data_IF_067685345464
#
_entry.id   IF_067685345464
#
_cell.length_a   1.000
_cell.length_b   1.000
_cell.length_c   1.000
_cell.angle_alpha   90.00
_cell.angle_beta   90.00
_cell.angle_gamma   90.00
#
_symmetry.space_group_name_H-M   'P 1'
#
loop_
_entity.id
_entity.type
_entity.pdbx_description
1 polymer ?
#
# COMPACT_ATOMS: atom_id res chain seq x y z
N UNK A 1 57.88 -23.48 16.76
CA UNK A 1 56.44 -23.50 17.41
C UNK A 1 55.37 -22.80 16.93
N UNK A 2 54.32 -23.39 16.56
CA UNK A 2 53.56 -22.59 15.73
C UNK A 2 52.53 -22.42 16.53
N UNK A 3 52.21 -21.25 16.37
CA UNK A 3 50.83 -21.05 17.56
C UNK A 3 49.72 -20.78 16.44
N UNK A 4 48.63 -21.92 16.64
CA UNK A 4 47.27 -22.16 15.72
C UNK A 4 46.38 -21.54 16.31
N UNK A 5 46.14 -19.84 16.00
CA UNK A 5 44.70 -19.02 16.16
C UNK A 5 43.92 -19.98 15.94
N UNK A 6 42.93 -20.85 16.94
CA UNK A 6 41.97 -21.75 16.78
C UNK A 6 40.63 -20.23 17.13
N UNK A 7 40.39 -19.80 15.90
CA UNK A 7 39.44 -19.05 15.49
C UNK A 7 37.97 -19.71 15.95
N UNK A 8 37.49 -18.59 16.78
CA UNK A 8 36.21 -19.40 17.60
C UNK A 8 35.02 -19.36 16.33
N UNK A 9 34.73 -20.94 16.33
CA UNK A 9 34.37 -21.87 15.08
C UNK A 9 32.36 -21.70 15.56
N UNK A 10 32.27 -21.76 17.47
CA UNK A 10 31.07 -22.01 17.72
C UNK A 10 29.99 -21.06 17.65
N UNK A 11 30.68 -19.37 17.90
CA UNK A 11 29.80 -18.22 17.83
C UNK A 11 29.68 -18.10 16.40
N UNK A 12 30.40 -18.18 15.47
CA UNK A 12 30.09 -18.40 13.71
C UNK A 12 28.92 -19.12 13.81
N UNK A 13 28.63 -19.86 13.94
CA UNK A 13 27.82 -21.20 13.88
C UNK A 13 26.29 -20.91 14.26
N UNK A 14 26.05 -20.50 15.65
CA UNK A 14 25.13 -19.76 15.97
C UNK A 14 24.56 -19.16 15.73
N UNK A 15 25.55 -18.02 15.27
CA UNK A 15 24.81 -16.38 14.13
C UNK A 15 24.40 -17.17 12.99
N UNK A 16 25.25 -17.83 12.00
CA UNK A 16 24.35 -18.79 10.88
C UNK A 16 22.70 -19.01 11.46
N UNK A 17 22.58 -20.25 12.14
CA UNK A 17 21.52 -20.41 12.36
C UNK A 17 20.70 -19.47 12.69
N UNK A 18 20.58 -18.60 13.34
CA UNK A 18 19.47 -17.92 14.08
C UNK A 18 19.31 -16.59 12.44
N UNK A 19 20.43 -16.16 11.48
CA UNK A 19 20.39 -15.48 10.27
C UNK A 19 19.29 -16.57 9.75
N UNK A 20 19.59 -18.16 9.09
CA UNK A 20 18.69 -18.55 8.21
C UNK A 20 17.28 -18.88 9.15
N UNK A 21 17.26 -19.39 10.24
CA UNK A 21 15.97 -18.96 10.71
C UNK A 21 14.97 -17.42 10.76
N UNK A 22 15.53 -16.34 10.97
CA UNK A 22 15.36 -15.26 10.26
C UNK A 22 15.01 -14.95 8.84
N UNK A 23 15.16 -14.68 8.17
CA UNK A 23 15.03 -14.95 6.75
C UNK A 23 13.85 -15.94 6.34
N UNK A 24 13.72 -17.13 7.06
CA UNK A 24 13.01 -18.25 6.71
C UNK A 24 11.40 -17.65 7.64
N UNK A 25 11.87 -16.96 8.51
CA UNK A 25 10.40 -16.59 9.10
C UNK A 25 9.59 -15.46 8.46
N UNK A 26 10.58 -14.58 7.82
CA UNK A 26 10.46 -13.24 7.11
C UNK A 26 9.96 -13.37 5.97
N UNK A 27 9.11 -13.66 5.21
CA UNK A 27 8.43 -13.89 3.84
C UNK A 27 8.63 -12.80 3.86
N UNK A 28 9.30 -11.92 2.22
CA UNK A 28 9.51 -10.45 2.20
C UNK A 28 8.16 -9.54 2.19
N UNK A 29 8.63 -8.11 3.17
CA UNK A 29 7.40 -7.40 2.99
C UNK A 29 7.05 -6.69 1.77
N UNK A 30 6.17 -7.25 1.66
CA UNK A 30 5.25 -6.51 0.21
C UNK A 30 4.68 -5.30 0.63
N UNK A 31 5.61 -4.43 0.06
CA UNK A 31 4.70 -3.10 0.17
C UNK A 31 3.35 -2.80 -0.53
N UNK A 32 2.14 -2.32 0.57
CA UNK A 32 1.00 -2.16 0.02
C UNK A 32 0.88 -0.75 0.13
N UNK A 33 0.44 0.07 -1.55
CA UNK A 33 -0.19 1.37 -1.49
C UNK A 33 -2.03 1.53 -1.32
N UNK A 34 -2.02 2.27 -0.54
CA UNK A 34 -3.38 2.48 -0.50
C UNK A 34 -4.29 3.65 -1.45
N UNK A 35 -4.97 3.58 -2.22
CA UNK A 35 -5.88 4.14 -2.76
C UNK A 35 -7.14 4.81 -2.61
N UNK A 36 -7.84 6.17 -2.22
CA UNK A 36 -8.64 6.66 -1.55
C UNK A 36 -9.23 7.88 -2.71
N UNK A 37 -10.61 7.73 -2.77
CA UNK A 37 -11.22 8.74 -3.36
C UNK A 37 -10.87 10.41 -2.11
N UNK A 38 -10.84 11.10 -3.26
CA UNK A 38 -11.02 12.51 -2.38
C UNK A 38 -11.63 12.91 -2.72
N UNK A 39 -11.91 13.37 -4.23
CA UNK A 39 -13.55 13.69 -5.01
C UNK A 39 -13.69 13.50 -5.85
N UNK A 40 -14.86 13.20 -6.47
CA UNK A 40 -15.70 12.83 -7.59
C UNK A 40 -17.05 13.99 -8.15
N UNK A 41 -16.69 14.66 -8.92
CA UNK A 41 -17.77 15.12 -10.00
C UNK A 41 -18.26 14.53 -11.63
N UNK A 42 -19.41 13.91 -11.72
CA UNK A 42 -19.83 13.28 -12.77
C UNK A 42 -20.60 14.61 -13.62
N UNK A 43 -20.37 14.61 -14.94
CA UNK A 43 -21.03 15.88 -16.17
C UNK A 43 -22.27 14.97 -16.86
N UNK A 44 -22.08 13.29 -17.03
CA UNK A 44 -22.99 12.94 -17.76
C UNK A 44 -23.95 11.60 -16.72
N UNK A 45 -24.81 11.29 -17.04
CA UNK A 45 -25.63 10.07 -16.87
C UNK A 45 -26.10 9.00 -18.28
N UNK A 46 -26.01 7.72 -18.26
CA UNK A 46 -26.39 7.16 -19.57
C UNK A 46 -27.51 6.34 -19.62
N UNK A 47 -27.99 6.16 -18.70
CA UNK A 47 -29.35 5.86 -18.14
C UNK A 47 -30.54 6.95 -18.22
N UNK A 48 -31.38 6.61 -19.22
CA UNK A 48 -32.37 7.78 -19.34
C UNK A 48 -33.23 7.65 -18.34
N UNK A 49 -34.03 6.09 -17.94
CA UNK A 49 -34.96 5.66 -17.11
C UNK A 49 -35.15 6.61 -15.66
N UNK A 50 -33.75 6.82 -15.37
CA UNK A 50 -33.80 7.08 -14.08
C UNK A 50 -33.06 8.33 -13.91
N UNK A 51 -33.72 9.29 -12.65
CA UNK A 51 -33.17 10.21 -12.55
C UNK A 51 -31.82 10.75 -11.65
N UNK A 52 -31.47 9.30 -10.98
CA UNK A 52 -30.51 9.38 -9.64
C UNK A 52 -29.56 8.10 -10.80
N UNK A 53 -28.12 8.19 -10.83
CA UNK A 53 -26.82 7.20 -11.25
C UNK A 53 -26.71 6.72 -10.06
N UNK A 54 -26.48 5.52 -10.36
CA UNK A 54 -25.75 4.57 -9.73
C UNK A 54 -24.38 3.84 -9.72
N UNK A 55 -23.47 5.04 -9.36
CA UNK A 55 -21.90 4.77 -9.72
C UNK A 55 -21.23 3.84 -8.66
N UNK A 56 -20.50 3.06 -9.35
CA UNK A 56 -19.54 2.38 -8.73
C UNK A 56 -18.19 2.74 -9.47
N UNK A 57 -16.92 1.93 -8.44
CA UNK A 57 -15.75 2.02 -8.78
C UNK A 57 -15.48 0.63 -9.26
N UNK A 58 -14.32 0.47 -10.14
CA UNK A 58 -13.67 -1.28 -9.90
C UNK A 58 -12.35 -1.28 -10.40
N UNK A 59 -11.41 -1.87 -10.04
CA UNK A 59 -10.37 -2.24 -10.63
C UNK A 59 -10.32 -3.44 -11.08
N UNK A 60 -9.53 -4.10 -12.00
CA UNK A 60 -9.49 -5.66 -11.92
C UNK A 60 -8.39 -6.39 -11.16
N UNK A 61 -9.36 -7.44 -10.82
CA UNK A 61 -8.58 -8.50 -9.64
C UNK A 61 -9.64 -8.07 -8.30
N UNK A 62 -9.95 -6.82 -8.37
CA UNK A 62 -10.52 -6.57 -7.03
C UNK A 62 -12.77 -5.99 -7.28
N UNK A 63 -12.93 -6.56 -6.10
CA UNK A 63 -14.56 -6.33 -5.61
C UNK A 63 -14.88 -4.94 -6.41
N UNK A 64 -16.36 -4.53 -6.73
CA UNK A 64 -16.71 -3.57 -7.44
C UNK A 64 -16.94 -2.87 -5.54
N UNK A 65 -16.95 -1.55 -5.87
CA UNK A 65 -16.53 -0.77 -4.59
C UNK A 65 -18.34 0.25 -5.25
N UNK A 66 -19.40 0.36 -4.44
CA UNK A 66 -20.25 1.21 -4.85
C UNK A 66 -19.79 2.96 -3.81
N UNK A 67 -20.36 3.67 -4.66
CA UNK A 67 -20.34 5.17 -4.35
C UNK A 67 -21.46 5.86 -3.73
N UNK A 68 -22.39 5.32 -2.55
CA UNK A 68 -23.43 5.82 -2.05
C UNK A 68 -23.82 7.03 -2.50
N UNK A 69 -22.68 7.98 -1.96
CA UNK A 69 -23.14 9.27 -1.76
C UNK A 69 -23.49 9.96 -3.26
N UNK A 70 -23.04 9.86 -4.04
CA UNK A 70 -22.73 10.44 -5.32
C UNK A 70 -24.42 10.02 -6.36
N UNK A 71 -25.03 11.04 -6.40
CA UNK A 71 -26.19 10.78 -6.81
C UNK A 71 -26.63 11.98 -7.27
N UNK A 72 -25.91 13.00 -8.11
CA UNK A 72 -26.17 14.04 -8.75
C UNK A 72 -25.01 14.70 -9.65
N UNK A 73 -25.53 14.61 -10.98
CA UNK A 73 -24.44 15.38 -11.91
C UNK A 73 -23.95 16.59 -11.65
N UNK A 74 -23.15 17.51 -11.76
CA UNK A 74 -22.72 18.60 -11.87
C UNK A 74 -23.07 19.25 -10.32
N UNK A 75 -22.60 18.01 -9.55
CA UNK A 75 -21.93 18.23 -7.91
C UNK A 75 -20.70 17.71 -7.77
N UNK A 76 -20.02 18.68 -7.10
CA UNK A 76 -18.76 18.31 -6.69
C UNK A 76 -19.14 17.19 -5.17
N UNK A 77 -18.36 16.54 -5.47
CA UNK A 77 -18.62 15.10 -3.99
C UNK A 77 -16.76 15.72 -3.62
N UNK A 78 -17.08 15.65 -2.53
CA UNK A 78 -15.65 15.67 -1.60
C UNK A 78 -15.20 14.41 -0.23
N UNK A 79 -14.56 13.88 -0.14
CA UNK A 79 -14.46 12.79 0.62
C UNK A 79 -13.40 12.67 1.52
N UNK A 80 -13.39 12.05 2.72
CA UNK A 80 -12.32 12.06 3.69
C UNK A 80 -11.20 10.99 4.37
N UNK A 81 -11.63 10.47 3.26
CA UNK A 81 -10.79 8.91 3.07
C UNK A 81 -11.56 7.55 4.11
N UNK A 82 -12.30 8.21 5.34
CA UNK A 82 -13.24 7.51 6.08
C UNK A 82 -14.19 6.89 6.40
N UNK A 83 -14.88 7.05 4.72
CA UNK A 83 -15.99 6.34 4.46
C UNK A 83 -16.15 4.60 4.29
N UNK A 84 -16.95 4.18 5.35
CA UNK A 84 -17.29 2.90 5.56
C UNK A 84 -16.74 1.76 4.18
N UNK A 85 -16.73 2.38 2.67
CA UNK A 85 -17.05 2.10 1.37
C UNK A 85 -15.39 2.28 0.56
N UNK A 86 -14.80 2.78 1.59
CA UNK A 86 -13.29 2.83 0.97
C UNK A 86 -12.43 1.97 1.88
N UNK A 87 -11.02 1.59 1.33
CA UNK A 87 -10.51 2.37 0.48
C UNK A 87 -11.00 1.71 -0.83
N UNK A 88 -10.61 1.99 -2.15
CA UNK A 88 -10.85 2.13 -3.32
C UNK A 88 -10.20 0.90 -4.13
N UNK A 89 -9.20 1.13 -3.92
CA UNK A 89 -8.36 -0.61 -4.50
C UNK A 89 -7.09 -0.10 -3.40
N UNK A 90 -5.73 -1.23 -3.72
CA UNK A 90 -4.68 -1.28 -3.05
C UNK A 90 -3.74 -1.90 -4.41
N UNK A 91 -2.59 -0.73 -4.38
CA UNK A 91 -1.40 -1.71 -5.60
C UNK A 91 -0.57 -2.68 -4.70
N UNK A 92 -0.20 -3.64 -4.94
CA UNK A 92 1.16 -4.31 -4.62
C UNK A 92 2.19 -4.03 -5.70
N UNK A 93 3.05 -3.80 -4.99
CA UNK A 93 4.02 -2.73 -5.67
C UNK A 93 4.08 -1.73 -6.85
N UNK A 94 4.75 -2.18 -7.81
CA UNK A 94 4.50 -1.62 -9.26
C UNK A 94 3.55 -1.61 -10.27
N UNK A 95 3.04 -2.54 -9.90
CA UNK A 95 1.98 -2.77 -10.62
C UNK A 95 0.40 -2.14 -11.74
N UNK A 96 0.38 -1.83 -11.83
CA UNK A 96 -0.93 -0.83 -12.40
C UNK A 96 -2.09 -1.84 -12.78
N UNK A 97 -3.19 -0.93 -12.67
CA UNK A 97 -4.35 -1.91 -12.63
C UNK A 97 -5.45 -0.64 -13.41
N UNK A 98 -5.72 -2.12 -14.33
CA UNK A 98 -7.12 -1.36 -15.51
C UNK A 98 -7.99 -1.45 -14.33
N UNK A 99 -8.71 0.18 -14.11
CA UNK A 99 -9.74 0.48 -12.94
C UNK A 99 -10.53 1.66 -14.07
N UNK A 100 -12.16 1.58 -13.35
CA UNK A 100 -12.91 2.24 -14.27
C UNK A 100 -13.95 2.96 -13.33
N UNK A 101 -15.03 3.82 -13.42
CA UNK A 101 -16.42 4.26 -13.17
C UNK A 101 -17.15 3.55 -13.82
N UNK A 102 -18.75 3.20 -13.36
CA UNK A 102 -19.49 2.72 -14.34
C UNK A 102 -20.47 2.97 -13.77
N UNK A 103 -21.64 3.19 -14.35
CA UNK A 103 -22.97 3.32 -13.87
C UNK A 103 -24.04 1.91 -14.08
N UNK A 104 -24.39 1.92 -12.62
CA UNK A 104 -25.00 0.38 -12.46
C UNK A 104 -26.47 0.99 -13.12
N UNK A 105 -26.49 0.16 -14.20
CA UNK A 105 -28.04 -0.72 -14.98
C UNK A 105 -28.79 -1.39 -14.37
N UNK A 106 -29.91 -1.59 -14.68
CA UNK A 106 -30.84 -2.51 -13.94
C UNK A 106 -31.91 -2.57 -14.98
N UNK A 107 -31.58 -2.85 -16.41
CA UNK A 107 -32.09 -3.39 -17.48
C UNK A 107 -31.51 -3.68 -18.76
N UNK A 108 -30.21 -2.83 -18.86
CA UNK A 108 -29.28 -3.18 -19.50
C UNK A 108 -27.90 -3.44 -19.21
N UNK A 109 -27.16 -3.95 -20.04
CA UNK A 109 -25.42 -3.61 -19.24
C UNK A 109 -25.14 -2.23 -18.58
N UNK A 110 -24.32 -2.57 -17.72
CA UNK A 110 -23.71 -1.02 -17.00
C UNK A 110 -23.34 -0.69 -18.11
N UNK A 111 -22.98 0.80 -18.01
CA UNK A 111 -22.53 1.88 -19.00
C UNK A 111 -20.93 2.18 -18.41
N UNK A 112 -20.26 2.90 -18.99
CA UNK A 112 -18.97 3.07 -18.90
C UNK A 112 -18.96 4.29 -18.65
N UNK A 113 -18.57 5.47 -17.92
CA UNK A 113 -17.57 6.57 -17.75
C UNK A 113 -16.40 6.69 -18.44
N UNK A 114 -15.26 6.42 -17.78
CA UNK A 114 -14.26 5.84 -18.88
C UNK A 114 -12.82 4.63 -17.73
N UNK A 115 -12.84 3.86 -18.28
CA UNK A 115 -11.59 2.62 -17.74
C UNK A 115 -10.31 2.70 -18.77
N UNK A 116 -9.58 2.95 -17.40
CA UNK A 116 -8.11 3.42 -17.50
C UNK A 116 -7.36 3.01 -16.95
N UNK A 117 -5.69 2.73 -16.85
CA UNK A 117 -4.47 2.03 -16.27
C UNK A 117 -4.26 3.05 -15.09
N UNK A 118 -4.49 2.87 -14.11
CA UNK A 118 -4.05 3.28 -12.36
C UNK A 118 -3.08 2.87 -12.33
N UNK A 119 -1.72 3.58 -12.28
CA UNK A 119 -0.61 3.15 -11.77
C UNK A 119 0.02 3.93 -10.77
N UNK A 120 1.04 3.40 -9.80
CA UNK A 120 1.29 4.04 -8.53
C UNK A 120 2.13 5.46 -9.18
N UNK A 121 2.80 5.12 -10.37
CA UNK A 121 3.46 6.48 -10.88
C UNK A 121 2.89 7.67 -11.31
N UNK A 122 1.44 7.66 -11.21
CA UNK A 122 0.03 8.45 -11.68
C UNK A 122 0.41 9.52 -10.59
N UNK A 123 0.26 9.51 -9.36
CA UNK A 123 0.63 9.85 -7.73
C UNK A 123 1.88 10.81 -7.88
N UNK A 124 1.68 11.64 -8.55
CA UNK A 124 3.63 12.78 -8.68
C UNK A 124 3.52 14.17 -7.73
N UNK A 125 1.98 14.28 -7.54
CA UNK A 125 1.82 15.74 -6.71
C UNK A 125 2.85 15.29 -5.16
N UNK A 126 2.98 16.20 -4.29
CA UNK A 126 3.82 15.76 -3.02
C UNK A 126 3.13 15.19 -2.18
N UNK A 127 2.11 15.48 -1.93
CA UNK A 127 0.28 14.82 -1.32
C UNK A 127 0.25 13.30 -1.52
N UNK A 128 0.60 13.03 -2.47
CA UNK A 128 -0.14 11.45 -3.14
C UNK A 128 -1.01 12.09 -3.84
N UNK A 129 -1.56 12.96 -4.59
CA UNK A 129 -2.59 13.17 -5.30
C UNK A 129 -2.66 13.01 -6.52
N UNK A 130 -3.25 12.24 -7.26
CA UNK A 130 -3.95 12.39 -8.74
C UNK A 130 -5.16 12.84 -9.11
N UNK A 131 -5.56 13.18 -10.13
CA UNK A 131 -6.54 13.81 -10.59
C UNK A 131 -6.94 13.41 -11.85
N UNK A 132 -7.68 12.37 -12.57
CA UNK A 132 -8.58 11.57 -13.76
C UNK A 132 -9.36 12.39 -14.28
N UNK A 133 -9.23 13.25 -15.52
CA UNK A 133 -10.39 13.72 -15.80
C UNK A 133 -10.72 12.80 -17.36
N UNK A 134 -11.97 12.75 -17.28
CA UNK A 134 -12.45 12.51 -18.88
C UNK A 134 -13.49 13.48 -19.19
N UNK A 135 -13.02 13.94 -20.67
CA UNK A 135 -14.28 14.84 -21.22
C UNK A 135 -15.48 14.86 -21.21
N UNK A 136 -16.44 15.82 -20.46
CA UNK A 136 -18.06 15.41 -20.50
C UNK A 136 -18.52 14.36 -19.29
N UNK A 137 -17.44 13.44 -19.17
CA UNK A 137 -17.77 12.48 -18.28
C UNK A 137 -17.72 12.87 -17.20
N UNK A 138 -16.66 12.56 -16.27
CA UNK A 138 -16.10 12.91 -14.76
C UNK A 138 -14.83 13.72 -14.55
N UNK A 139 -14.73 14.53 -13.33
CA UNK A 139 -13.76 14.31 -13.01
C UNK A 139 -13.36 14.23 -11.53
N UNK A 140 -12.21 13.40 -11.17
CA UNK A 140 -12.07 12.31 -9.66
C UNK A 140 -10.95 13.10 -9.70
N UNK A 141 -10.57 12.79 -8.21
CA UNK A 141 -9.38 12.98 -7.43
C UNK A 141 -9.03 11.69 -6.46
N UNK A 142 -8.07 11.34 -6.54
CA UNK A 142 -7.38 10.46 -5.73
C UNK A 142 -6.17 10.47 -4.75
N UNK A 143 -5.85 10.07 -3.98
CA UNK A 143 -4.94 10.29 -2.83
C UNK A 143 -4.22 8.89 -2.59
N UNK A 144 -3.30 8.57 -2.52
CA UNK A 144 -2.17 7.82 -2.30
C UNK A 144 -0.46 7.85 -2.09
N UNK A 145 -0.56 8.33 -0.28
CA UNK A 145 0.81 8.97 -0.10
C UNK A 145 1.66 7.96 -0.13
N UNK A 146 1.80 6.46 -0.10
CA UNK A 146 2.44 5.61 -0.25
C UNK A 146 3.09 5.40 -1.73
N UNK A 147 2.11 5.74 -2.93
CA UNK A 147 2.34 5.86 -4.06
C UNK A 147 3.45 6.31 -4.46
N UNK A 148 4.02 7.52 -3.97
CA UNK A 148 5.22 8.22 -3.79
C UNK A 148 6.10 7.33 -3.73
N UNK A 149 6.52 6.53 -3.04
CA UNK A 149 7.65 5.77 -2.64
C UNK A 149 7.97 4.34 -4.00
N UNK A 150 6.66 4.41 -4.52
CA UNK A 150 6.91 3.91 -5.78
C UNK A 150 7.32 4.24 -7.38
N UNK A 151 6.78 5.76 -7.22
CA UNK A 151 7.40 6.72 -8.66
C UNK A 151 8.82 6.84 -8.30
N UNK A 152 9.44 7.59 -7.53
CA UNK A 152 10.51 7.43 -7.00
C UNK A 152 11.73 5.98 -7.80
N UNK A 153 12.33 6.09 -8.73
CA UNK A 153 12.65 4.89 -9.35
C UNK A 153 14.11 4.54 -8.19
N UNK A 154 13.86 4.78 -6.93
CA UNK A 154 14.86 3.92 -6.27
C UNK A 154 14.61 2.67 -6.62
N UNK A 155 15.24 1.64 -6.26
CA UNK A 155 15.98 0.33 -6.05
C UNK A 155 14.46 0.16 -4.93
N UNK A 156 13.77 -0.92 -4.80
CA UNK A 156 13.24 -1.47 -3.07
C UNK A 156 14.70 -1.80 -2.70
N UNK A 157 14.81 -0.65 -2.21
CA UNK A 157 16.07 -0.43 -1.63
C UNK A 157 16.72 0.61 -0.25
N UNK A 158 15.44 1.53 0.26
CA UNK A 158 15.45 1.97 1.18
C UNK A 158 14.27 2.42 2.05
N UNK A 159 13.61 0.83 2.11
CA UNK A 159 13.12 1.11 3.49
C UNK A 159 14.00 0.06 3.93
N UNK A 160 15.56 0.12 3.77
CA UNK A 160 16.83 -0.06 4.66
C UNK A 160 16.27 0.76 6.33
N UNK A 161 15.09 0.80 7.17
CA UNK A 161 15.28 0.19 8.10
C UNK A 161 15.86 -1.17 8.32
N UNK A 162 17.58 -0.31 8.36
CA UNK A 162 18.55 -1.59 7.59
C UNK A 162 17.86 -2.71 8.29
N UNK A 163 17.80 -3.94 7.56
CA UNK A 163 18.15 -5.32 8.28
C UNK A 163 19.12 -5.20 9.63
N UNK A 164 20.34 -4.68 8.93
CA UNK A 164 21.49 -4.42 10.18
C UNK A 164 20.21 -3.08 11.76
N UNK A 165 19.40 -2.02 11.27
CA UNK A 165 18.97 -1.41 12.41
C UNK A 165 18.15 -2.60 12.91
N UNK A 166 17.09 -3.31 12.43
CA UNK A 166 16.10 -4.17 13.09
C UNK A 166 17.00 -5.02 13.68
N UNK A 167 18.45 -5.83 13.64
CA UNK A 167 19.21 -6.88 13.70
C UNK A 167 20.03 -6.00 15.18
N UNK A 168 19.88 -4.66 14.84
CA UNK A 168 20.97 -3.80 15.97
C UNK A 168 19.79 -3.58 16.99
N UNK A 169 18.59 -3.15 16.63
CA UNK A 169 17.55 -3.16 17.90
C UNK A 169 17.04 -4.59 18.25
N UNK A 170 17.13 -5.64 17.67
CA UNK A 170 16.60 -6.73 18.38
C UNK A 170 18.25 -7.08 19.00
N UNK A 171 19.31 -7.09 18.52
CA UNK A 171 20.53 -7.61 19.32
C UNK A 171 20.72 -6.67 20.21
N UNK A 172 20.89 -5.45 20.11
CA UNK A 172 21.09 -4.34 21.74
C UNK A 172 20.08 -5.14 22.66
N UNK A 173 18.74 -5.03 22.46
CA UNK A 173 18.06 -5.73 23.89
C UNK A 173 18.30 -7.33 24.34
N UNK A 174 18.79 -7.99 23.20
CA UNK A 174 18.81 -9.01 23.30
C UNK A 174 20.25 -9.33 24.20
N UNK A 175 21.23 -8.75 24.25
CA UNK A 175 21.94 -8.28 24.70
C UNK A 175 22.60 -7.58 26.14
N UNK A 176 21.40 -6.76 26.43
CA UNK A 176 21.03 -5.56 27.33
C UNK A 176 20.43 -6.58 28.21
N UNK A 177 19.61 -7.54 28.07
CA UNK A 177 18.91 -8.67 28.91
C UNK A 177 19.72 -9.31 29.73
N UNK A 178 20.98 -10.39 28.21
CA UNK A 178 21.65 -11.23 28.72
C UNK A 178 22.57 -10.62 29.24
N UNK A 179 23.34 -9.56 29.38
CA UNK A 179 23.97 -8.49 30.70
C UNK A 179 22.93 -8.27 31.83
N UNK A 180 21.88 -7.99 31.99
CA UNK A 180 21.21 -8.05 33.55
C UNK A 180 20.95 -9.67 33.70
N UNK A 181 20.85 -10.66 33.69
CA UNK A 181 20.92 -11.85 33.97
C UNK A 181 22.41 -12.08 34.28
N UNK A 182 23.22 -12.05 33.31
CA UNK A 182 24.60 -12.28 33.94
C UNK A 182 24.94 -11.87 34.99
N UNK A 183 25.16 -10.59 34.85
CA UNK A 183 25.26 -9.91 36.42
C UNK A 183 24.10 -9.95 37.38
N UNK A 184 23.04 -10.51 37.61
CA UNK A 184 22.66 -10.99 38.52
C UNK A 184 23.23 -12.81 39.17
N UNK A 185 23.13 -12.84 38.25
CA UNK A 185 24.19 -14.26 38.56
C UNK A 185 25.57 -14.10 39.36
N UNK A 186 26.27 -13.54 38.89
CA UNK A 186 27.55 -13.09 39.27
C UNK A 186 27.08 -12.04 41.14
N UNK A 187 26.16 -11.86 40.89
CA UNK A 187 25.91 -10.96 42.63
C UNK A 187 25.06 -12.17 43.11
N UNK A 188 25.22 -13.26 42.96
CA UNK A 188 23.91 -14.29 43.65
C UNK A 188 25.39 -15.48 43.76
N UNK A 189 26.30 -15.06 43.54
CA UNK A 189 28.08 -16.24 44.11
C UNK A 189 28.56 -15.00 44.88
#
# INVERSE_FOLDING_TARGET
MSVQHLQNSRVSRLFLFSFIFFFTYFPGLVLSAVVTLSSIEIFTTHEWLRPTPSVYFRCSGDNKTILPDVKKKHVLYAFKGEESWQPLTEFTARKCKRCGFYEKDSVLSDDEFDEWELCPSDFTAPDGKYVHFKEKELNASFICPECLSFSNGEPLATFEISFTAIVIFVHANYFVDATAAIIKLIKRS
#
